data_IF_247229173089
#
_entry.id   IF_247229173089
#
_cell.length_a   1.000
_cell.length_b   1.000
_cell.length_c   1.000
_cell.angle_alpha   90.00
_cell.angle_beta   90.00
_cell.angle_gamma   90.00
#
_symmetry.space_group_name_H-M   'P 1'
#
loop_
_entity.id
_entity.type
_entity.pdbx_description
1 polymer ?
#
# COMPACT_ATOMS: atom_id res chain seq x y z
N UNK A 1 7.09 37.61 -45.54
CA UNK A 1 7.08 37.43 -43.61
C UNK A 1 6.98 35.89 -43.45
N UNK A 2 8.08 35.22 -44.20
CA UNK A 2 8.38 33.57 -43.91
C UNK A 2 9.95 33.16 -43.90
N UNK A 3 10.57 34.21 -43.02
CA UNK A 3 11.86 34.07 -43.06
C UNK A 3 12.41 33.18 -41.39
N UNK A 4 11.58 33.68 -40.56
CA UNK A 4 12.00 34.01 -39.02
C UNK A 4 11.78 32.22 -38.82
N UNK A 5 10.51 31.22 -39.01
CA UNK A 5 10.50 30.04 -38.62
C UNK A 5 11.46 29.30 -39.33
N UNK A 6 13.01 28.98 -39.60
CA UNK A 6 13.98 28.63 -39.79
C UNK A 6 15.55 28.93 -38.86
N UNK A 7 15.47 29.13 -38.04
CA UNK A 7 16.57 29.40 -37.29
C UNK A 7 16.53 27.75 -36.09
N UNK A 8 17.59 27.04 -36.51
CA UNK A 8 18.05 25.59 -35.81
C UNK A 8 17.61 25.32 -34.50
N UNK A 9 18.60 26.38 -33.98
CA UNK A 9 18.04 26.98 -32.59
C UNK A 9 17.06 26.87 -32.15
N UNK A 10 15.86 27.98 -32.37
CA UNK A 10 14.67 27.55 -31.83
C UNK A 10 13.87 26.48 -32.06
N UNK A 11 14.30 25.82 -33.43
CA UNK A 11 13.25 24.56 -33.13
C UNK A 11 14.05 23.38 -32.34
N UNK A 12 15.59 23.55 -32.08
CA UNK A 12 16.12 22.72 -30.73
C UNK A 12 15.54 22.98 -29.49
N UNK A 13 15.32 23.91 -29.16
CA UNK A 13 15.06 24.66 -27.88
C UNK A 13 13.46 24.27 -27.71
N UNK A 14 12.49 24.01 -28.88
CA UNK A 14 10.91 23.52 -28.83
C UNK A 14 11.15 22.31 -28.67
N UNK A 15 11.92 21.15 -29.14
CA UNK A 15 12.52 19.94 -29.39
C UNK A 15 12.61 19.50 -27.50
N UNK A 16 13.92 20.81 -26.81
CA UNK A 16 14.30 20.34 -25.65
C UNK A 16 13.24 20.44 -24.31
N UNK A 17 12.21 21.50 -24.73
CA UNK A 17 11.31 21.83 -24.22
C UNK A 17 9.94 20.72 -24.01
N UNK A 18 9.92 19.91 -25.23
CA UNK A 18 8.68 18.27 -25.58
C UNK A 18 9.57 17.48 -24.87
N UNK A 19 11.19 17.10 -24.67
CA UNK A 19 12.00 16.38 -23.95
C UNK A 19 11.28 16.31 -22.53
N UNK A 20 11.50 17.62 -22.06
CA UNK A 20 11.66 18.15 -20.90
C UNK A 20 9.98 17.74 -20.21
N UNK A 21 8.89 18.18 -20.66
CA UNK A 21 7.35 17.70 -20.66
C UNK A 21 7.44 16.33 -20.60
N UNK A 22 7.69 15.87 -21.66
CA UNK A 22 8.03 14.11 -21.20
C UNK A 22 8.33 13.74 -20.16
N UNK A 23 9.27 14.16 -19.71
CA UNK A 23 9.73 13.64 -18.57
C UNK A 23 9.22 14.03 -17.22
N UNK A 24 8.63 14.91 -17.34
CA UNK A 24 8.04 15.80 -16.33
C UNK A 24 6.46 14.83 -16.02
N UNK A 25 5.87 15.17 -17.47
CA UNK A 25 4.88 14.11 -17.62
C UNK A 25 4.89 12.98 -16.72
N UNK A 26 6.30 12.25 -16.39
CA UNK A 26 6.13 10.56 -16.75
C UNK A 26 6.12 10.12 -15.22
N UNK A 27 7.09 11.66 -14.93
CA UNK A 27 7.79 11.53 -13.27
C UNK A 27 6.37 11.70 -12.01
N UNK A 28 5.89 13.17 -12.82
CA UNK A 28 4.31 13.38 -12.18
C UNK A 28 3.80 11.97 -11.84
N UNK A 29 3.47 11.46 -12.84
CA UNK A 29 2.62 9.68 -13.16
C UNK A 29 2.42 8.54 -11.91
N UNK A 30 4.05 9.12 -12.26
CA UNK A 30 4.93 7.43 -11.20
C UNK A 30 4.65 7.96 -9.75
N UNK A 31 4.95 9.92 -9.15
CA UNK A 31 4.39 10.38 -8.10
C UNK A 31 3.44 9.72 -7.74
N UNK A 32 1.98 10.19 -8.68
CA UNK A 32 0.70 9.99 -8.33
C UNK A 32 0.69 8.50 -8.18
N UNK A 33 1.17 7.60 -8.91
CA UNK A 33 0.66 6.20 -8.53
C UNK A 33 1.46 5.63 -7.25
N UNK A 34 2.89 6.01 -6.68
CA UNK A 34 3.07 6.00 -5.30
C UNK A 34 2.42 6.26 -4.49
N UNK A 35 1.88 7.81 -4.34
CA UNK A 35 1.22 8.40 -3.41
C UNK A 35 -0.03 7.30 -3.28
N UNK A 36 -1.14 6.89 -4.64
CA UNK A 36 -1.89 5.95 -3.92
C UNK A 36 -1.98 4.57 -3.75
N UNK A 37 -0.21 3.98 -3.55
CA UNK A 37 -0.02 3.03 -3.01
C UNK A 37 0.31 3.22 -1.74
N UNK A 38 0.22 4.32 -1.17
CA UNK A 38 0.65 4.87 -0.04
C UNK A 38 -0.35 4.65 0.90
N UNK A 39 -1.56 5.49 0.12
CA UNK A 39 -2.85 5.38 1.38
C UNK A 39 -3.74 4.16 1.43
N UNK A 40 -3.33 2.82 0.33
CA UNK A 40 -3.92 1.38 0.54
C UNK A 40 -3.28 0.63 1.26
N UNK A 41 -1.74 0.92 1.76
CA UNK A 41 -0.95 0.28 2.67
C UNK A 41 -1.71 0.28 4.06
N UNK A 42 -2.11 0.83 4.86
CA UNK A 42 -2.56 1.04 5.82
C UNK A 42 -3.57 0.23 6.19
N UNK A 43 -4.39 0.26 5.15
CA UNK A 43 -6.02 -0.72 5.28
C UNK A 43 -5.75 -2.24 4.57
N UNK A 44 -4.49 -2.22 4.30
CA UNK A 44 -3.57 -3.87 3.87
C UNK A 44 -2.97 -4.22 5.25
N UNK A 45 -2.20 -3.68 5.67
CA UNK A 45 -2.02 -3.98 7.65
C UNK A 45 -3.14 -4.03 8.06
N UNK A 46 -3.68 -3.19 8.33
CA UNK A 46 -5.00 -3.72 9.26
C UNK A 46 -5.79 -4.79 9.14
N UNK A 47 -5.89 -5.03 7.72
CA UNK A 47 -6.60 -6.53 7.10
C UNK A 47 -5.50 -7.50 8.02
N UNK A 48 -4.41 -7.43 7.72
CA UNK A 48 -3.44 -8.60 8.28
C UNK A 48 -3.43 -8.34 9.78
N UNK A 49 -3.40 -7.50 10.28
CA UNK A 49 -4.02 -7.63 12.08
C UNK A 49 -5.04 -8.02 12.22
N UNK A 50 -5.95 -7.58 11.72
CA UNK A 50 -7.50 -8.36 12.27
C UNK A 50 -7.67 -9.59 11.90
N UNK A 51 -7.03 -10.21 10.94
CA UNK A 51 -6.80 -11.79 10.82
C UNK A 51 -5.63 -12.76 11.27
N UNK A 52 -4.60 -11.96 12.03
CA UNK A 52 -3.69 -12.53 12.68
C UNK A 52 -4.66 -12.62 14.38
N UNK A 53 -5.11 -11.69 14.45
CA UNK A 53 -5.88 -11.70 16.01
C UNK A 53 -7.10 -12.42 16.16
N UNK A 54 -7.83 -13.14 14.62
CA UNK A 54 -9.00 -14.35 14.47
C UNK A 54 -8.08 -15.24 14.85
N UNK A 55 -6.99 -15.44 13.86
CA UNK A 55 -6.03 -17.18 14.18
C UNK A 55 -5.44 -17.21 16.23
N UNK A 56 -5.19 -16.08 16.44
CA UNK A 56 -4.82 -16.23 17.99
C UNK A 56 -5.79 -16.79 18.86
N UNK A 57 -6.83 -15.72 18.39
CA UNK A 57 -8.31 -16.15 19.23
C UNK A 57 -8.50 -17.93 18.87
N UNK A 58 -8.66 -17.88 17.70
CA UNK A 58 -9.24 -19.24 17.92
C UNK A 58 -7.82 -20.53 18.26
N UNK A 59 -6.81 -20.63 18.26
CA UNK A 59 -5.90 -21.00 18.53
C UNK A 59 -5.95 -21.30 20.06
N UNK A 60 -6.14 -19.88 20.91
CA UNK A 60 -6.51 -20.40 22.33
C UNK A 60 -7.54 -20.87 22.77
N UNK A 61 -8.60 -21.24 21.57
CA UNK A 61 -10.53 -21.87 21.90
C UNK A 61 -9.73 -23.22 21.97
N UNK A 62 -8.88 -23.50 20.61
CA UNK A 62 -8.37 -24.90 20.89
C UNK A 62 -7.48 -25.49 21.82
N UNK A 63 -6.59 -24.57 22.84
CA UNK A 63 -6.46 -24.78 23.86
C UNK A 63 -7.27 -25.42 24.86
N UNK A 64 -7.95 -24.32 25.66
CA UNK A 64 -9.27 -24.76 26.04
C UNK A 64 -9.69 -25.68 25.50
N UNK A 65 -10.51 -25.88 24.64
CA UNK A 65 -11.19 -27.18 24.06
C UNK A 65 -10.76 -28.67 24.66
N UNK A 66 -9.44 -28.56 23.89
CA UNK A 66 -8.17 -29.70 23.84
C UNK A 66 -7.13 -29.50 24.82
N UNK A 67 -7.25 -29.46 26.29
CA UNK A 67 -6.56 -28.98 27.27
C UNK A 67 -4.87 -30.27 26.94
N UNK A 68 -5.49 -31.35 26.41
CA UNK A 68 -4.45 -33.09 25.98
C UNK A 68 -3.93 -33.17 25.39
N UNK A 69 -4.55 -32.05 24.20
CA UNK A 69 -3.42 -32.10 22.49
C UNK A 69 -1.95 -31.81 22.61
N UNK A 70 -1.54 -32.78 21.84
CA UNK A 70 0.29 -32.60 22.58
C UNK A 70 0.60 -31.10 21.82
N UNK A 71 1.82 -31.10 22.17
CA UNK A 71 2.46 -29.74 21.62
C UNK A 71 2.58 -29.47 20.22
N UNK A 72 3.27 -31.00 19.98
CA UNK A 72 3.77 -30.62 18.61
C UNK A 72 2.51 -31.04 17.83
N UNK A 73 1.04 -31.17 17.65
CA UNK A 73 -0.05 -31.35 17.26
C UNK A 73 -0.89 -29.70 16.94
N UNK A 74 -0.39 -28.90 18.54
CA UNK A 74 -0.67 -27.65 18.28
C UNK A 74 -0.41 -27.27 17.18
N UNK A 75 0.96 -27.47 17.71
CA UNK A 75 1.87 -26.34 16.31
C UNK A 75 1.32 -26.76 14.76
N UNK A 76 1.10 -27.55 14.69
CA UNK A 76 1.26 -27.93 13.01
C UNK A 76 -0.15 -27.73 12.92
N UNK A 77 -0.93 -27.50 13.79
CA UNK A 77 -2.41 -27.04 13.53
C UNK A 77 -2.39 -25.23 13.66
N UNK A 78 -1.34 -24.52 13.91
CA UNK A 78 -1.32 -23.49 14.22
C UNK A 78 -0.30 -23.15 12.90
N UNK A 79 0.53 -24.27 12.42
CA UNK A 79 0.95 -23.32 11.03
C UNK A 79 0.06 -23.81 9.96
N UNK A 80 -0.75 -24.60 10.04
CA UNK A 80 -1.87 -24.82 8.99
C UNK A 80 -2.86 -23.78 8.65
N UNK A 81 -3.27 -23.53 10.01
CA UNK A 81 -4.29 -22.14 9.78
C UNK A 81 -3.72 -21.19 9.70
N UNK A 82 -2.42 -20.89 10.23
CA UNK A 82 -1.71 -19.37 9.56
C UNK A 82 -1.45 -19.36 7.82
N UNK A 83 -1.28 -20.32 7.60
CA UNK A 83 -0.89 -20.61 6.08
C UNK A 83 -1.98 -20.75 5.21
N UNK A 84 -3.38 -21.51 5.62
CA UNK A 84 -4.57 -20.83 5.21
C UNK A 84 -4.99 -20.34 5.10
N UNK A 85 -4.95 -18.77 6.42
CA UNK A 85 -5.64 -17.59 6.16
C UNK A 85 -4.09 -16.34 5.18
N UNK A 86 -2.98 -17.32 5.08
CA UNK A 86 -2.27 -16.07 4.55
C UNK A 86 -2.44 -16.42 3.11
N UNK A 87 -2.35 -17.68 2.44
CA UNK A 87 -3.13 -17.84 1.55
C UNK A 87 -4.61 -17.21 0.54
N UNK A 88 -5.40 -17.20 1.87
CA UNK A 88 -7.05 -16.72 1.50
C UNK A 88 -6.56 -15.35 1.61
N UNK A 89 -5.66 -14.81 2.37
CA UNK A 89 -5.84 -13.09 1.81
C UNK A 89 -4.17 -12.95 1.13
N UNK A 90 -3.70 -13.42 0.73
CA UNK A 90 -2.69 -13.23 -0.53
C UNK A 90 -3.49 -12.46 -1.73
N UNK A 91 -4.18 -13.05 -2.33
CA UNK A 91 -4.93 -12.60 -3.55
C UNK A 91 -5.51 -11.32 -3.06
N UNK A 92 -6.64 -11.19 -2.34
CA UNK A 92 -7.11 -9.69 -2.11
C UNK A 92 -5.98 -9.07 -1.70
N UNK A 93 -5.07 -8.60 -0.96
CA UNK A 93 -3.95 -7.94 -0.58
C UNK A 93 -3.18 -7.54 -1.73
N UNK A 94 -3.22 -8.51 -2.84
CA UNK A 94 -2.21 -8.31 -4.30
C UNK A 94 -3.47 -7.08 -4.97
N UNK A 95 -4.44 -7.92 -4.98
CA UNK A 95 -5.57 -6.83 -5.94
C UNK A 95 -6.10 -5.51 -5.46
N UNK A 96 -6.03 -4.81 -3.97
CA UNK A 96 -5.55 -4.05 -3.92
C UNK A 96 -4.58 -3.14 -3.94
N UNK A 97 -3.32 -3.53 -3.97
CA UNK A 97 -2.18 -3.19 -4.59
C UNK A 97 -2.55 -2.45 -6.02
N UNK A 98 -2.82 -3.03 -6.82
CA UNK A 98 -2.80 -3.52 -8.27
C UNK A 98 -3.96 -2.17 -8.17
N UNK A 99 -5.47 -2.41 -7.98
CA UNK A 99 -6.15 -1.18 -7.99
C UNK A 99 -5.74 0.49 -7.57
N UNK A 100 -5.12 0.28 -6.63
CA UNK A 100 -4.65 1.88 -6.39
C UNK A 100 -3.44 2.49 -7.34
N UNK A 101 -3.02 1.26 -8.22
CA UNK A 101 -2.68 2.38 -9.15
C UNK A 101 -3.42 2.80 -10.26
N UNK A 102 -4.76 2.25 -10.58
CA UNK A 102 -5.74 2.56 -11.28
C UNK A 102 -6.15 3.66 -11.05
N UNK A 103 -6.95 4.23 -12.43
CA UNK A 103 -8.37 5.44 -11.91
C UNK A 103 -9.68 5.28 -11.37
N UNK A 104 -9.52 5.60 -9.81
CA UNK A 104 -10.76 5.02 -9.14
C UNK A 104 -10.34 4.50 -7.91
N UNK A 105 -8.87 4.07 -8.17
CA UNK A 105 -8.45 2.93 -6.69
C UNK A 105 -8.66 3.06 -5.11
N UNK A 106 -9.47 4.66 -4.94
CA UNK A 106 -9.99 4.82 -4.00
C UNK A 106 -11.21 4.38 -3.37
N UNK A 107 -11.97 4.14 -4.38
CA UNK A 107 -13.47 3.36 -3.83
C UNK A 107 -13.09 1.71 -3.77
N UNK A 108 -12.13 1.27 -4.20
CA UNK A 108 -11.55 -0.41 -3.82
C UNK A 108 -11.24 -0.31 -2.20
N UNK A 109 -10.30 0.89 -2.23
CA UNK A 109 -9.32 0.87 -0.58
C UNK A 109 -10.94 1.06 0.64
N UNK A 110 -11.84 2.09 0.00
CA UNK A 110 -13.30 1.98 0.47
C UNK A 110 -13.88 0.49 0.52
N UNK A 111 -14.16 -0.03 0.01
CA UNK A 111 -14.69 -0.80 -0.15
C UNK A 111 -14.22 -2.80 0.38
N UNK A 112 -12.88 -2.43 0.60
CA UNK A 112 -12.34 -3.59 1.50
C UNK A 112 -12.25 -3.32 3.31
N UNK A 113 -12.70 -1.65 3.44
CA UNK A 113 -12.88 -1.26 5.01
C UNK A 113 -14.25 -1.41 5.52
N UNK A 114 -15.01 -1.89 4.23
CA UNK A 114 -16.58 -2.37 4.42
C UNK A 114 -16.40 -3.67 4.63
N UNK A 115 -15.99 -4.66 3.24
CA UNK A 115 -16.40 -5.83 3.46
C UNK A 115 -15.29 -6.64 4.55
N UNK A 116 -14.52 -6.09 5.14
CA UNK A 116 -13.73 -6.29 5.95
C UNK A 116 -13.90 -5.66 7.69
N UNK A 117 -15.12 -4.89 7.80
CA UNK A 117 -15.48 -4.29 9.02
C UNK A 117 -13.88 -4.08 9.66
N UNK A 118 -13.00 -2.87 8.41
CA UNK A 118 -11.68 -2.71 9.49
C UNK A 118 -12.06 -1.59 10.40
N UNK A 119 -11.30 -1.55 11.70
CA UNK A 119 -11.48 -0.53 12.95
C UNK A 119 -10.81 0.78 11.76
N UNK A 120 -11.20 1.81 11.73
CA UNK A 120 -11.13 3.00 11.07
C UNK A 120 -9.65 3.88 12.63
N UNK A 121 -9.52 3.37 13.91
CA UNK A 121 -8.42 3.79 14.28
C UNK A 121 -6.88 3.00 14.47
N UNK A 122 -7.34 1.37 13.77
CA UNK A 122 -6.34 1.03 12.98
C UNK A 122 -5.63 1.30 11.83
N UNK A 123 -6.42 1.50 11.48
CA UNK A 123 -5.96 2.35 9.34
C UNK A 123 -5.05 2.94 9.89
N UNK A 124 -5.85 4.14 10.74
CA UNK A 124 -5.48 5.83 11.04
C UNK A 124 -3.55 5.42 11.81
N UNK A 125 -3.67 4.55 12.70
CA UNK A 125 -2.29 4.41 13.27
C UNK A 125 -1.20 3.30 13.15
N UNK A 126 -1.89 2.74 11.58
CA UNK A 126 -0.71 2.57 10.73
C UNK A 126 -0.14 3.30 9.75
N UNK A 127 -1.29 4.27 9.51
CA UNK A 127 -0.83 5.52 8.49
C UNK A 127 0.35 6.46 9.18
N UNK A 128 0.03 6.51 10.04
CA UNK A 128 0.41 7.70 11.10
C UNK A 128 1.97 7.30 12.06
N UNK A 129 2.33 5.75 11.28
CA UNK A 129 3.36 4.74 11.52
C UNK A 129 4.26 5.06 10.38
N UNK A 130 4.13 5.33 9.30
CA UNK A 130 4.54 5.05 7.96
C UNK A 130 4.51 5.92 7.20
N UNK A 131 3.81 7.41 7.92
CA UNK A 131 4.36 8.70 7.11
C UNK A 131 6.29 9.13 7.50
N UNK A 132 7.16 9.24 6.79
CA UNK A 132 8.06 9.78 7.28
C UNK A 132 7.89 11.34 8.31
N UNK A 133 9.04 11.15 8.87
CA UNK A 133 8.62 12.51 9.76
C UNK A 133 9.98 13.64 8.77
N UNK A 134 9.35 14.36 8.30
CA UNK A 134 10.44 15.12 7.32
C UNK A 134 10.72 16.05 8.75
N UNK A 135 12.16 15.50 9.14
CA UNK A 135 12.68 16.24 9.93
C UNK A 135 12.99 17.23 9.30
N UNK A 136 12.47 18.64 9.30
CA UNK A 136 13.25 20.29 9.04
C UNK A 136 14.33 20.12 9.12
N UNK A 137 15.29 19.99 8.68
CA UNK A 137 16.89 20.49 8.65
C UNK A 137 16.77 21.40 8.15
N UNK A 138 16.40 22.46 9.18
CA UNK A 138 16.38 23.88 8.23
C UNK A 138 16.63 24.13 9.58
N UNK A 139 17.62 24.34 10.12
CA UNK A 139 18.46 24.62 11.25
C UNK A 139 19.80 24.21 11.41
N UNK A 140 20.10 24.91 10.87
CA UNK A 140 21.94 25.35 11.31
C UNK A 140 22.94 25.59 10.13
N UNK A 141 22.50 27.31 9.85
CA UNK A 141 23.27 28.25 9.72
C UNK A 141 23.67 29.02 10.75
N UNK A 142 24.79 28.90 11.06
CA UNK A 142 25.53 30.06 12.13
C UNK A 142 26.75 29.45 12.09
#
# INVERSE_FOLDING_TARGET
>A
MDRIQREPSARAAATDADAARTIVATEVANYLAGQRMAEVTPTVTALRQRAADVVEAELLRLDHRLPELEATHRDEVAKTVRRVVDKLLHAPTVRVKQLASAPGGDSYAEALRELFELDPQAVEAVAASELPFMTTDLDKSE
#
